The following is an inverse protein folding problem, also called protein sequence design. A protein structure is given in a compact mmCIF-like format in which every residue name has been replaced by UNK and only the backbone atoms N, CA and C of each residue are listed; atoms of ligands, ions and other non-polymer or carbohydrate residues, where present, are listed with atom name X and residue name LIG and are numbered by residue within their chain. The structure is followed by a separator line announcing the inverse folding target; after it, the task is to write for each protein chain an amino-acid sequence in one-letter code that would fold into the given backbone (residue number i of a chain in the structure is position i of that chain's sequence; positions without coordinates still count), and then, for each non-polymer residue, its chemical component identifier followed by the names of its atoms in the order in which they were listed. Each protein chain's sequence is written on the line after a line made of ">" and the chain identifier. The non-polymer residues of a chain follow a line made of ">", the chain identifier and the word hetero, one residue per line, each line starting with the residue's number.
data_IF_956082000972
#
_entry.id   IF_956082000972
#
_cell.length_a   1.000
_cell.length_b   1.000
_cell.length_c   1.000
_cell.angle_alpha   90.00
_cell.angle_beta   90.00
_cell.angle_gamma   90.00
#
_symmetry.space_group_name_H-M   'P 1'
#
loop_
_entity.id
_entity.type
_entity.pdbx_description
1 polymer ?
#
# COMPACT_ATOMS: atom_id res chain seq x y z
N UNK A 1 10.21 -23.12 5.98
CA UNK A 1 10.17 -21.43 6.53
C UNK A 1 11.39 -20.67 6.78
N UNK A 2 11.68 -19.85 6.34
CA UNK A 2 12.42 -18.63 6.46
C UNK A 2 12.77 -18.38 8.23
N UNK A 3 11.46 -17.16 8.55
CA UNK A 3 11.55 -17.08 9.51
C UNK A 3 10.36 -17.21 10.17
N UNK A 4 10.04 -18.95 10.54
CA UNK A 4 9.05 -19.36 11.00
C UNK A 4 9.37 -19.29 12.16
N UNK A 5 8.67 -19.25 13.57
CA UNK A 5 8.41 -18.97 14.78
C UNK A 5 9.42 -18.07 15.52
N UNK A 6 9.34 -17.23 14.59
CA UNK A 6 10.71 -16.01 15.19
C UNK A 6 9.88 -15.20 15.96
N UNK A 7 9.63 -15.33 17.33
CA UNK A 7 8.10 -14.67 18.14
C UNK A 7 8.85 -13.49 18.52
N UNK A 8 9.83 -13.03 18.55
CA UNK A 8 10.20 -11.69 19.08
C UNK A 8 10.61 -10.57 17.41
N UNK A 9 9.85 -11.10 16.30
CA UNK A 9 10.37 -10.64 15.34
C UNK A 9 8.92 -9.34 15.72
N UNK A 10 9.63 -8.16 15.36
CA UNK A 10 8.08 -6.92 15.67
C UNK A 10 7.65 -6.24 14.34
N UNK A 11 8.78 -6.34 13.44
CA UNK A 11 8.86 -5.84 12.07
C UNK A 11 9.45 -6.43 11.20
N UNK A 12 9.28 -6.59 9.44
CA UNK A 12 10.65 -6.82 8.74
C UNK A 12 10.36 -5.76 7.26
N UNK A 13 11.47 -5.85 6.64
CA UNK A 13 11.19 -5.25 5.80
C UNK A 13 11.48 -6.18 4.55
N UNK A 14 10.47 -6.63 3.55
CA UNK A 14 10.49 -7.65 2.51
C UNK A 14 11.30 -7.06 1.05
N UNK A 15 12.59 -7.07 0.62
CA UNK A 15 13.37 -6.40 -0.50
C UNK A 15 12.31 -6.12 -1.39
N UNK A 16 12.58 -5.59 -2.39
CA UNK A 16 11.58 -6.18 -4.10
C UNK A 16 12.01 -6.69 -4.85
N UNK A 17 13.25 -7.15 -4.35
CA UNK A 17 14.01 -8.56 -5.09
C UNK A 17 13.64 -9.19 -4.86
N UNK A 18 12.52 -9.87 -4.12
CA UNK A 18 11.94 -10.96 -3.51
C UNK A 18 10.52 -11.54 -4.39
N UNK A 19 10.47 -12.73 -5.08
CA UNK A 19 9.40 -12.96 -5.85
C UNK A 19 8.05 -13.98 -5.16
N UNK A 20 9.06 -14.48 -3.84
CA UNK A 20 7.81 -15.77 -3.26
C UNK A 20 8.04 -15.43 -2.03
N UNK A 21 7.10 -15.83 -0.74
CA UNK A 21 7.08 -16.21 0.03
C UNK A 21 6.82 -17.26 0.23
N UNK A 22 7.58 -18.28 1.06
CA UNK A 22 7.39 -19.61 0.89
C UNK A 22 6.48 -20.10 2.21
N UNK A 23 6.06 -21.66 2.09
CA UNK A 23 5.41 -22.21 3.35
C UNK A 23 5.78 -21.77 4.62
N UNK A 24 4.63 -20.95 5.63
CA UNK A 24 5.29 -21.07 6.88
C UNK A 24 5.93 -20.06 7.37
N UNK A 25 6.51 -19.29 5.90
CA UNK A 25 7.67 -17.79 6.27
C UNK A 25 7.99 -17.33 7.03
N UNK A 26 6.61 -17.01 7.64
CA UNK A 26 6.91 -15.96 9.08
C UNK A 26 5.27 -16.16 9.56
N UNK A 27 5.53 -17.89 9.80
CA UNK A 27 4.54 -18.71 10.70
C UNK A 27 4.57 -18.54 12.19
N UNK A 28 3.98 -18.44 13.24
CA UNK A 28 4.34 -18.37 14.42
C UNK A 28 5.74 -16.92 15.26
N UNK A 29 5.20 -15.70 13.68
CA UNK A 29 5.92 -14.96 14.57
C UNK A 29 4.81 -13.97 15.49
N UNK A 30 4.87 -14.52 16.57
CA UNK A 30 3.98 -14.04 17.39
C UNK A 30 4.03 -12.34 17.61
N UNK A 31 5.03 -11.39 18.13
CA UNK A 31 5.16 -10.09 18.28
C UNK A 31 5.08 -9.10 17.00
N UNK A 32 5.05 -9.96 15.76
CA UNK A 32 4.87 -9.41 14.46
C UNK A 32 3.44 -8.38 14.32
N UNK A 33 3.81 -7.09 14.42
CA UNK A 33 2.60 -6.11 14.62
C UNK A 33 2.66 -5.53 13.19
N UNK A 34 3.44 -5.27 11.98
CA UNK A 34 2.95 -5.00 10.65
C UNK A 34 4.12 -6.02 9.58
N UNK A 35 3.64 -5.48 8.63
CA UNK A 35 4.60 -6.59 7.31
C UNK A 35 4.00 -5.22 6.13
N UNK A 36 4.88 -5.55 5.28
CA UNK A 36 4.86 -4.69 3.72
C UNK A 36 5.21 -5.78 2.76
N UNK A 37 4.39 -6.25 1.74
CA UNK A 37 4.83 -7.35 0.57
C UNK A 37 4.60 -6.34 -0.53
N UNK A 38 5.84 -6.33 -0.57
CA UNK A 38 6.19 -5.50 -2.29
C UNK A 38 5.54 -6.06 -3.40
N UNK A 39 5.30 -5.74 -4.61
CA UNK A 39 4.79 -5.63 -5.42
C UNK A 39 5.19 -6.57 -6.43
N UNK A 40 6.83 -6.91 -6.64
CA UNK A 40 7.78 -8.03 -6.57
C UNK A 40 7.35 -9.35 -6.41
N UNK A 41 6.17 -9.67 -4.96
CA UNK A 41 5.87 -10.82 -4.50
C UNK A 41 4.62 -11.22 -5.65
N UNK A 42 4.82 -12.44 -6.40
CA UNK A 42 4.00 -13.22 -7.31
C UNK A 42 3.57 -14.68 -6.66
N UNK A 43 3.90 -15.00 -5.49
CA UNK A 43 3.52 -16.01 -4.89
C UNK A 43 3.59 -16.10 -3.11
N UNK A 44 2.70 -16.42 -2.59
CA UNK A 44 2.13 -16.70 -1.23
C UNK A 44 2.00 -18.00 -1.10
N UNK A 45 3.22 -18.79 0.12
CA UNK A 45 3.26 -19.89 0.56
C UNK A 45 2.08 -20.27 1.77
N UNK A 46 1.43 -21.77 1.73
CA UNK A 46 0.25 -22.16 2.63
C UNK A 46 0.80 -21.89 4.08
N UNK A 47 0.50 -20.82 4.86
CA UNK A 47 0.09 -20.91 6.47
C UNK A 47 1.61 -19.45 6.72
N UNK A 48 1.58 -18.83 5.41
CA UNK A 48 2.97 -17.84 5.28
C UNK A 48 2.89 -16.93 6.58
N UNK A 49 1.75 -16.04 6.65
CA UNK A 49 1.59 -15.48 7.68
C UNK A 49 0.94 -15.78 9.36
N UNK A 50 0.83 -17.21 9.62
CA UNK A 50 0.00 -18.19 10.59
C UNK A 50 0.18 -18.00 11.69
N UNK A 51 -0.77 -17.51 12.48
CA UNK A 51 -0.78 -17.40 13.90
C UNK A 51 0.23 -16.27 14.43
N UNK A 52 0.53 -15.55 13.27
CA UNK A 52 0.90 -14.08 13.93
C UNK A 52 0.01 -13.40 14.91
N UNK A 53 -0.29 -13.47 16.08
CA UNK A 53 -1.09 -12.80 16.89
C UNK A 53 -1.32 -11.87 17.29
N UNK A 54 -0.03 -10.49 17.10
CA UNK A 54 0.27 -9.45 17.08
C UNK A 54 -0.08 -8.75 15.96
N UNK A 55 -0.53 -9.58 14.72
CA UNK A 55 -0.44 -8.80 13.86
C UNK A 55 -1.87 -7.65 13.63
N UNK A 56 -1.46 -6.36 13.42
CA UNK A 56 -2.56 -5.34 12.98
C UNK A 56 -2.60 -4.55 11.73
N UNK A 57 -1.22 -4.37 11.24
CA UNK A 57 -0.93 -3.82 9.94
C UNK A 57 -0.25 -4.48 8.62
N UNK A 58 -1.08 -4.96 7.42
CA UNK A 58 -0.57 -5.53 6.32
C UNK A 58 -0.65 -4.21 5.14
N UNK A 59 0.49 -3.88 4.52
CA UNK A 59 0.57 -3.24 3.30
C UNK A 59 0.66 -4.30 2.21
N UNK A 60 -0.04 -4.35 1.35
CA UNK A 60 0.03 -5.63 0.43
C UNK A 60 0.30 -4.64 -1.32
N UNK A 61 1.26 -4.10 -1.79
CA UNK A 61 1.56 -3.65 -3.24
C UNK A 61 1.13 -4.66 -4.23
N UNK A 62 0.88 -5.54 -4.09
CA UNK A 62 0.49 -6.74 -4.92
C UNK A 62 -0.47 -6.61 -5.55
N UNK A 63 -0.67 -6.06 -7.20
CA UNK A 63 -2.05 -5.66 -8.03
C UNK A 63 -2.91 -6.51 -7.86
N UNK A 64 -3.25 -7.55 -7.41
CA UNK A 64 -3.94 -8.56 -7.29
C UNK A 64 -3.58 -9.76 -6.30
N UNK A 65 -5.03 -9.98 -5.51
CA UNK A 65 -4.97 -10.52 -3.94
C UNK A 65 -4.48 -12.42 -4.65
N UNK A 66 -3.26 -12.48 -4.05
CA UNK A 66 -2.81 -14.03 -4.61
C UNK A 66 -2.95 -14.95 -3.33
N UNK A 67 -2.32 -16.39 -3.41
CA UNK A 67 -2.38 -16.97 -2.13
C UNK A 67 -3.68 -17.94 -1.93
N UNK A 68 -3.56 -19.17 -0.82
CA UNK A 68 -4.94 -19.37 -0.24
C UNK A 68 -5.34 -18.65 0.40
N UNK A 69 -6.46 -20.08 1.07
CA UNK A 69 -7.09 -19.26 2.52
C UNK A 69 -6.35 -19.62 3.95
N UNK A 70 -5.72 -20.37 3.42
CA UNK A 70 -4.69 -20.51 4.66
C UNK A 70 -3.59 -19.89 5.13
N UNK A 71 -3.21 -18.92 3.85
CA UNK A 71 -2.10 -17.77 4.45
C UNK A 71 -2.14 -17.35 5.51
N UNK A 72 -3.19 -16.72 6.29
CA UNK A 72 -3.38 -16.28 7.57
C UNK A 72 -4.14 -17.07 8.69
N UNK A 73 -3.89 -18.51 8.58
CA UNK A 73 -5.10 -18.98 9.81
C UNK A 73 -4.34 -18.74 11.36
N UNK A 74 -5.32 -18.44 12.02
CA UNK A 74 -5.23 -18.38 13.57
C UNK A 74 -4.73 -16.78 13.36
N UNK A 75 -4.82 -15.74 12.30
CA UNK A 75 -4.15 -14.95 12.58
C UNK A 75 -5.42 -13.93 12.72
N UNK A 76 -5.39 -12.99 13.77
CA UNK A 76 -6.68 -12.24 13.78
C UNK A 76 -6.68 -10.99 12.72
N UNK A 77 -7.34 -11.51 11.63
CA UNK A 77 -7.08 -10.21 10.55
C UNK A 77 -8.10 -9.37 10.57
N UNK A 78 -9.54 -9.90 10.88
CA UNK A 78 -10.44 -8.96 11.67
C UNK A 78 -10.01 -7.63 12.35
N UNK A 79 -8.96 -7.87 13.01
CA UNK A 79 -9.08 -6.55 14.13
C UNK A 79 -7.92 -5.77 13.10
N UNK A 80 -7.09 -6.07 12.28
CA UNK A 80 -6.03 -5.69 11.19
C UNK A 80 -6.48 -5.08 10.41
N UNK A 81 -5.96 -3.97 9.84
CA UNK A 81 -5.70 -2.93 8.40
C UNK A 81 -4.90 -3.70 7.22
N UNK A 82 -5.55 -3.91 6.32
CA UNK A 82 -4.92 -4.01 5.11
C UNK A 82 -5.05 -2.78 4.08
N UNK A 83 -3.76 -2.73 3.24
CA UNK A 83 -3.32 -1.74 2.66
C UNK A 83 -2.85 -2.01 1.57
N UNK A 84 -3.60 -1.98 0.26
CA UNK A 84 -3.62 -2.28 -1.19
C UNK A 84 -3.52 -1.37 -2.21
N UNK A 85 -3.06 -1.49 -3.21
CA UNK A 85 -3.13 -0.29 -4.27
C UNK A 85 -4.42 0.08 -4.64
N UNK A 86 -4.90 1.41 -4.53
CA UNK A 86 -6.39 1.71 -5.47
C UNK A 86 -6.89 1.12 -6.39
N UNK A 87 -7.26 0.74 -6.95
CA UNK A 87 -7.28 -0.19 -8.35
C UNK A 87 -7.62 -1.27 -8.03
N UNK A 88 -7.05 -2.24 -7.19
CA UNK A 88 -6.86 -3.44 -6.64
C UNK A 88 -8.23 -3.45 -5.40
N UNK A 89 -8.41 -2.37 -4.65
CA UNK A 89 -9.13 -2.59 -3.38
C UNK A 89 -10.62 -3.05 -3.20
N UNK A 90 -11.18 -2.90 -4.32
CA UNK A 90 -12.74 -3.86 -4.76
C UNK A 90 -12.44 -5.21 -4.86
N UNK A 91 -11.13 -6.23 -5.72
CA UNK A 91 -10.91 -7.59 -5.69
C UNK A 91 -10.07 -7.87 -4.23
N UNK A 92 -9.34 -6.83 -3.50
CA UNK A 92 -9.13 -7.65 -1.92
C UNK A 92 -10.38 -7.59 -1.19
N UNK A 93 -11.30 -6.63 -1.43
CA UNK A 93 -12.78 -6.90 -0.51
C UNK A 93 -13.66 -8.01 -0.76
N UNK A 94 -13.24 -8.78 -1.49
CA UNK A 94 -14.17 -9.52 -2.67
C UNK A 94 -13.44 -10.75 -2.14
N UNK A 95 -12.20 -11.27 -1.88
CA UNK A 95 -11.39 -12.30 -2.51
C UNK A 95 -10.40 -12.80 -1.08
N UNK A 96 -11.49 -13.80 -0.92
CA UNK A 96 -10.93 -14.50 0.57
C UNK A 96 -9.18 -15.15 0.31
N UNK A 97 -8.59 -15.24 1.52
CA UNK A 97 -8.90 -14.74 2.85
C UNK A 97 -8.85 -13.07 2.75
N UNK A 98 -8.32 -12.27 2.08
CA UNK A 98 -7.96 -10.63 2.04
C UNK A 98 -9.12 -9.86 2.68
N UNK A 99 -10.53 -10.55 1.85
CA UNK A 99 -11.76 -9.57 2.42
C UNK A 99 -12.08 -10.14 4.02
N UNK A 100 -11.36 -10.76 4.66
CA UNK A 100 -11.25 -10.89 6.38
C UNK A 100 -10.91 -10.12 6.96
N UNK A 101 -9.73 -9.01 6.77
CA UNK A 101 -9.46 -8.03 7.43
C UNK A 101 -10.51 -7.17 8.00
N UNK A 102 -10.24 -6.50 8.74
CA UNK A 102 -11.57 -5.44 9.52
C UNK A 102 -11.39 -4.79 8.87
N UNK A 103 -10.63 -3.85 8.56
CA UNK A 103 -10.54 -2.52 7.60
C UNK A 103 -9.30 -2.54 6.25
N UNK A 104 -9.73 -2.23 4.95
CA UNK A 104 -9.26 -2.57 3.93
C UNK A 104 -9.59 -1.27 3.28
N UNK A 105 -7.75 -0.61 2.94
CA UNK A 105 -8.24 0.73 2.93
C UNK A 105 -7.09 0.86 1.54
N UNK A 106 -7.14 1.57 0.48
CA UNK A 106 -6.25 1.93 -0.73
C UNK A 106 -5.00 2.54 0.14
N UNK A 107 -3.95 2.15 -0.63
CA UNK A 107 -2.07 2.95 -0.18
C UNK A 107 -2.42 4.40 -0.55
N UNK A 108 -2.49 5.09 0.44
CA UNK A 108 -2.10 6.81 -0.28
C UNK A 108 -0.76 7.04 -0.78
N UNK A 109 -0.69 7.06 -2.33
CA UNK A 109 0.24 6.87 -2.60
C UNK A 109 0.88 8.40 -2.40
N UNK A 110 2.04 8.70 -1.91
CA UNK A 110 2.71 10.28 -1.29
C UNK A 110 2.81 10.51 -2.69
N UNK A 111 2.44 10.48 -3.57
CA UNK A 111 2.42 11.16 -5.58
C UNK A 111 1.28 11.99 -5.19
N UNK A 112 1.34 13.16 -5.52
CA UNK A 112 0.56 14.21 -5.93
C UNK A 112 -1.19 14.07 -6.33
N UNK A 113 -1.44 14.29 -5.35
CA UNK A 113 -3.25 13.64 -5.30
C UNK A 113 -3.52 14.73 -6.51
N UNK A 114 -3.71 13.48 -7.77
CA UNK A 114 -4.24 14.13 -9.16
C UNK A 114 -6.06 14.15 -8.42
N UNK A 115 -6.39 14.86 -7.46
CA UNK A 115 -7.68 14.73 -7.31
C UNK A 115 -8.45 15.19 -8.56
N UNK A 116 -8.97 13.70 -9.37
CA UNK A 116 -9.95 14.17 -9.72
C UNK A 116 -11.16 14.15 -9.48
N UNK A 117 -11.60 14.75 -8.30
CA UNK A 117 -12.91 15.33 -7.97
C UNK A 117 -13.59 16.44 -9.15
N UNK A 118 -14.78 15.65 -9.73
CA UNK A 118 -15.20 16.23 -11.38
C UNK A 118 -15.82 17.55 -10.58
N UNK A 119 -14.59 18.57 -10.89
CA UNK A 119 -14.74 20.11 -10.66
C UNK A 119 -14.00 20.78 -12.28
N UNK A 120 -14.45 21.06 -12.85
CA UNK A 120 -13.68 21.49 -14.49
C UNK A 120 -13.05 22.64 -13.81
N UNK A 121 -12.01 22.98 -12.87
CA UNK A 121 -11.24 23.72 -12.42
C UNK A 121 -10.08 23.85 -13.52
N UNK A 122 -9.91 24.54 -14.34
CA UNK A 122 -8.65 25.01 -15.09
C UNK A 122 -7.14 25.60 -14.76
N UNK A 123 -6.31 25.07 -14.90
CA UNK A 123 -4.75 25.59 -14.44
C UNK A 123 -5.39 27.20 -14.90
N UNK A 124 -4.82 28.11 -14.15
CA UNK A 124 -5.35 29.83 -14.54
C UNK A 124 -3.63 30.37 -14.41
N UNK A 125 -2.83 30.30 -13.97
CA UNK A 125 -1.58 30.58 -13.99
C UNK A 125 -0.82 29.42 -13.33
N UNK A 126 0.65 29.52 -13.58
CA UNK A 126 2.01 28.60 -13.43
C UNK A 126 3.24 29.38 -13.01
N UNK A 127 3.75 29.30 -11.96
CA UNK A 127 4.31 30.00 -11.02
C UNK A 127 5.54 29.06 -10.69
N UNK A 128 6.89 29.49 -10.91
CA UNK A 128 7.98 29.06 -10.13
C UNK A 128 8.12 29.11 -8.86
N UNK A 129 9.52 28.49 -8.23
CA UNK A 129 9.72 28.81 -6.55
C UNK A 129 9.68 29.97 -5.93
N UNK A 130 10.15 31.45 -7.10
CA UNK A 130 10.56 32.83 -6.63
C UNK A 130 8.95 33.17 -6.84
N UNK A 131 7.58 32.58 -7.15
CA UNK A 131 6.59 33.05 -7.26
C UNK A 131 6.30 34.34 -8.08
N UNK A 132 7.28 34.07 -9.28
CA UNK A 132 7.30 34.54 -11.17
C UNK A 132 6.33 33.67 -11.72
N UNK A 133 5.19 34.22 -12.13
CA UNK A 133 4.64 33.79 -13.34
C UNK A 133 5.11 32.85 -14.70
N UNK A 134 4.94 31.47 -14.86
CA UNK A 134 5.55 30.95 -15.77
C UNK A 134 4.83 30.73 -17.15
N UNK A 135 5.26 30.66 -18.62
CA UNK A 135 4.55 30.63 -19.48
C UNK A 135 3.99 28.98 -19.83
N UNK A 136 4.87 27.85 -18.94
CA UNK A 136 4.40 26.57 -18.92
C UNK A 136 5.62 25.79 -17.89
N UNK A 137 4.57 24.49 -17.77
CA UNK A 137 5.70 23.38 -17.16
C UNK A 137 7.06 23.46 -17.05
N UNK A 138 8.00 24.04 -16.27
CA UNK A 138 9.25 23.72 -16.18
C UNK A 138 9.52 22.30 -15.51
N UNK A 139 11.27 21.72 -15.85
CA UNK A 139 12.00 20.92 -14.93
C UNK A 139 11.84 21.91 -13.26
N UNK A 140 11.28 20.82 -12.70
CA UNK A 140 11.40 20.63 -11.21
C UNK A 140 10.34 21.64 -10.99
N UNK A 141 10.09 21.98 -9.87
CA UNK A 141 8.88 22.04 -8.94
C UNK A 141 8.30 23.25 -9.77
N UNK A 142 7.04 23.21 -9.87
CA UNK A 142 6.29 23.97 -10.38
C UNK A 142 4.87 24.53 -9.04
N UNK A 143 4.19 25.24 -9.34
CA UNK A 143 3.25 26.25 -8.17
C UNK A 143 2.27 26.33 -9.75
N UNK A 144 0.51 25.49 -9.51
CA UNK A 144 -0.03 25.54 -10.28
C UNK A 144 -1.25 26.72 -9.21
N UNK A 145 -1.35 27.45 -9.70
CA UNK A 145 -2.81 28.66 -9.59
C UNK A 145 -4.11 27.95 -10.64
N UNK A 146 -5.32 27.71 -9.73
CA UNK A 146 -6.21 26.75 -10.28
C UNK A 146 -7.51 27.85 -10.47
N UNK A 147 -8.33 27.96 -11.14
CA UNK A 147 -9.78 28.73 -11.25
C UNK A 147 -10.05 28.91 -10.35
N UNK A 148 -10.21 27.72 -9.60
CA UNK A 148 -11.32 27.56 -7.90
C UNK A 148 -10.41 28.71 -6.79
N UNK A 149 -9.09 29.46 -7.50
CA UNK A 149 -8.19 29.82 -6.30
C UNK A 149 -7.81 28.89 -5.34
N UNK A 150 -7.79 27.90 -6.03
CA UNK A 150 -6.78 27.18 -5.30
C UNK A 150 -5.34 26.88 -6.02
N UNK A 151 -4.12 26.33 -5.23
CA UNK A 151 -2.92 26.20 -5.73
C UNK A 151 -2.19 24.81 -5.39
N UNK A 152 -1.58 24.10 -6.70
CA UNK A 152 -1.34 22.80 -6.20
C UNK A 152 0.21 22.67 -6.67
N UNK A 153 1.31 22.38 -5.82
CA UNK A 153 2.31 21.79 -6.39
C UNK A 153 2.45 20.96 -7.17
N UNK A 154 3.34 20.95 -8.41
CA UNK A 154 4.11 19.66 -9.01
C UNK A 154 5.40 19.88 -9.60
N UNK A 155 6.20 18.27 -9.78
CA UNK A 155 7.51 18.46 -10.20
C UNK A 155 7.50 17.76 -11.23
N UNK A 156 8.33 18.22 -12.52
CA UNK A 156 8.42 17.80 -13.33
C UNK A 156 9.93 17.13 -14.11
#
# INVERSE_FOLDING_TARGET
>A
SCFGGCSSLTSINIPSSVTSLGKNCFSHCSSLTSINIPSSVTSLGEGCFSRCSSLKTVTCEIPAPIGDYSIFSNTPINEATLYVPEASLSSYKTTSPWSGFGTILAIKSSGIETNTVGTSATVDAIYNLEGKRIGGIKRGMNILRMSDGTTRKIMK
#
